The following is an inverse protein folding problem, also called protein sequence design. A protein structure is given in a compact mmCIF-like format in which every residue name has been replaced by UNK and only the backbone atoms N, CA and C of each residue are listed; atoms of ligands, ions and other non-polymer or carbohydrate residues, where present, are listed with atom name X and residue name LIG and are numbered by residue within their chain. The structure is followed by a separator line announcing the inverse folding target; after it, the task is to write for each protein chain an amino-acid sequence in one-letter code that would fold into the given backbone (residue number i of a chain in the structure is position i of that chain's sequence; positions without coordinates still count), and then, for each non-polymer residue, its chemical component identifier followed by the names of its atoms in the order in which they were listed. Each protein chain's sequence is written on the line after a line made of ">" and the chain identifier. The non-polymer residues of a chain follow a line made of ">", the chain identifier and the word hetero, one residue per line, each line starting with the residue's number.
data_IF_240523051869
#
_entry.id   IF_240523051869
#
_cell.length_a   1.000
_cell.length_b   1.000
_cell.length_c   1.000
_cell.angle_alpha   90.00
_cell.angle_beta   90.00
_cell.angle_gamma   90.00
#
_symmetry.space_group_name_H-M   'P 1'
#
loop_
_entity.id
_entity.type
_entity.pdbx_description
1 polymer ?
#
# COMPACT_ATOMS: atom_id res chain seq x y z
N UNK A 1 16.70 -16.18 -40.21
CA UNK A 1 15.88 -14.60 -39.18
C UNK A 1 16.51 -13.75 -39.45
N UNK A 2 15.59 -12.45 -39.77
CA UNK A 2 15.96 -11.07 -40.12
C UNK A 2 16.19 -10.50 -38.97
N UNK A 3 17.62 -10.07 -39.74
CA UNK A 3 18.48 -9.27 -38.52
C UNK A 3 18.30 -7.50 -39.47
N UNK A 4 18.13 -6.68 -37.77
CA UNK A 4 18.39 -5.47 -38.08
C UNK A 4 19.39 -4.96 -38.91
N UNK A 5 19.80 -4.39 -40.37
CA UNK A 5 20.86 -4.12 -40.99
C UNK A 5 21.71 -2.81 -40.08
N UNK A 6 20.92 -2.27 -39.33
CA UNK A 6 21.69 -1.21 -38.15
C UNK A 6 22.20 -1.48 -36.96
N UNK A 7 21.45 -2.59 -36.40
CA UNK A 7 21.54 -3.08 -35.15
C UNK A 7 22.05 -4.64 -34.83
N UNK A 8 23.58 -4.66 -34.61
CA UNK A 8 24.15 -5.90 -34.48
C UNK A 8 23.99 -6.56 -33.16
N UNK A 9 23.39 -7.84 -32.86
CA UNK A 9 23.39 -8.07 -31.29
C UNK A 9 25.15 -8.21 -31.03
N UNK A 10 25.80 -8.77 -31.82
CA UNK A 10 27.59 -8.99 -31.20
C UNK A 10 28.09 -7.24 -30.82
N UNK A 11 27.39 -6.55 -30.83
CA UNK A 11 28.32 -5.20 -30.74
C UNK A 11 27.09 -4.53 -29.76
N UNK A 12 27.81 -4.70 -28.08
CA UNK A 12 27.27 -3.71 -27.34
C UNK A 12 27.56 -2.24 -27.42
N UNK A 13 28.14 -1.89 -27.90
CA UNK A 13 27.81 -0.24 -28.21
C UNK A 13 26.21 0.38 -28.95
N UNK A 14 26.33 -1.07 -29.94
CA UNK A 14 24.91 -0.88 -30.52
C UNK A 14 24.22 -1.58 -30.01
N UNK A 15 23.84 -2.31 -28.81
CA UNK A 15 23.37 -3.05 -27.78
C UNK A 15 22.85 -1.60 -26.93
N UNK A 16 23.48 -0.56 -26.75
CA UNK A 16 23.03 0.19 -25.47
C UNK A 16 22.77 1.35 -26.49
N UNK A 17 22.95 1.72 -27.97
CA UNK A 17 21.97 2.36 -28.18
C UNK A 17 20.78 1.92 -28.53
N UNK A 18 20.45 0.66 -28.75
CA UNK A 18 18.99 0.23 -28.76
C UNK A 18 18.67 0.77 -26.88
N UNK A 19 19.27 0.59 -25.78
CA UNK A 19 18.94 0.76 -25.01
C UNK A 19 18.67 1.92 -24.93
N UNK A 20 19.67 2.94 -24.94
CA UNK A 20 19.14 4.17 -24.92
C UNK A 20 17.97 4.98 -26.01
N UNK A 21 17.63 4.29 -26.66
CA UNK A 21 16.48 4.49 -27.47
C UNK A 21 15.15 3.96 -26.77
N UNK A 22 15.10 3.22 -26.53
CA UNK A 22 14.13 2.67 -25.49
C UNK A 22 13.66 3.54 -24.43
N UNK A 23 14.90 3.92 -23.81
CA UNK A 23 14.85 4.45 -22.63
C UNK A 23 13.74 5.85 -23.06
N UNK A 24 14.80 6.67 -24.20
CA UNK A 24 14.25 8.01 -24.66
C UNK A 24 12.57 7.54 -24.94
N UNK A 25 12.14 6.84 -25.62
CA UNK A 25 11.05 6.33 -25.89
C UNK A 25 9.92 6.02 -24.33
N UNK A 26 10.37 5.68 -23.56
CA UNK A 26 9.68 5.54 -22.14
C UNK A 26 9.67 7.13 -22.21
N UNK A 27 10.38 7.84 -21.74
CA UNK A 27 10.55 9.51 -21.14
C UNK A 27 9.45 9.58 -21.82
N UNK A 28 9.18 10.03 -23.50
CA UNK A 28 8.46 10.25 -24.34
C UNK A 28 7.22 10.18 -24.02
N UNK A 29 6.79 8.96 -23.63
CA UNK A 29 5.05 8.67 -23.92
C UNK A 29 5.30 7.66 -22.30
N UNK A 30 5.72 7.84 -21.55
CA UNK A 30 5.78 7.19 -20.07
C UNK A 30 5.69 8.57 -19.05
N UNK A 31 4.90 7.96 -17.71
CA UNK A 31 4.99 9.09 -16.99
C UNK A 31 5.41 8.85 -15.67
N UNK A 32 5.74 9.54 -14.83
CA UNK A 32 6.63 9.90 -13.94
C UNK A 32 5.72 9.26 -12.69
N UNK A 33 6.55 8.00 -12.16
CA UNK A 33 6.51 7.50 -10.42
C UNK A 33 6.81 7.16 -9.43
N UNK A 34 6.13 6.79 -8.80
CA UNK A 34 7.22 6.17 -7.62
C UNK A 34 7.57 5.23 -7.67
N UNK A 35 8.78 4.65 -7.46
CA UNK A 35 8.13 3.07 -7.03
C UNK A 35 9.20 2.85 -5.49
N UNK A 36 8.59 1.99 -5.03
CA UNK A 36 8.51 2.00 -3.57
C UNK A 36 9.01 0.22 -3.22
N UNK A 37 9.88 -0.51 -3.13
CA UNK A 37 10.73 -1.60 -2.79
C UNK A 37 10.14 -2.07 -1.83
N UNK A 38 10.01 -3.12 -1.19
CA UNK A 38 9.29 -3.36 -0.23
C UNK A 38 10.45 -4.02 0.66
N UNK A 39 10.31 -4.23 1.93
CA UNK A 39 11.31 -4.13 3.21
C UNK A 39 10.96 -5.78 3.80
N UNK A 40 11.57 -6.83 3.39
CA UNK A 40 11.08 -7.97 4.09
C UNK A 40 11.72 -7.93 5.36
N UNK A 41 11.15 -8.02 6.48
CA UNK A 41 11.63 -8.66 8.05
C UNK A 41 11.86 -9.88 8.21
N UNK A 42 12.55 -10.62 8.95
CA UNK A 42 12.64 -11.67 9.22
C UNK A 42 11.62 -12.40 9.19
N UNK A 43 11.06 -13.39 8.68
CA UNK A 43 9.91 -13.81 8.74
C UNK A 43 9.63 -14.55 10.14
N UNK A 44 8.71 -14.89 11.15
CA UNK A 44 8.83 -15.50 11.99
C UNK A 44 9.01 -16.78 11.64
N UNK A 45 9.44 -17.96 11.70
CA UNK A 45 9.84 -19.29 11.27
C UNK A 45 9.16 -20.18 12.44
N UNK A 46 8.85 -19.57 13.48
CA UNK A 46 7.88 -20.89 14.75
C UNK A 46 6.42 -20.50 14.39
N UNK A 47 5.96 -18.91 13.99
CA UNK A 47 4.50 -19.50 13.56
C UNK A 47 3.79 -19.57 12.33
N UNK A 48 4.92 -18.81 11.80
CA UNK A 48 4.57 -18.60 10.09
C UNK A 48 3.59 -17.35 10.07
N UNK A 49 3.40 -16.53 10.68
CA UNK A 49 2.88 -15.35 10.57
C UNK A 49 3.11 -14.49 9.79
N UNK A 50 2.56 -14.02 8.79
CA UNK A 50 3.23 -12.62 8.04
C UNK A 50 3.14 -11.45 8.97
N UNK A 51 4.41 -11.31 8.56
CA UNK A 51 4.90 -9.94 9.10
C UNK A 51 4.21 -8.86 8.20
N UNK A 52 3.44 -7.89 8.98
CA UNK A 52 2.95 -6.56 7.79
C UNK A 52 4.51 -6.14 7.19
N UNK A 53 3.96 -5.67 6.03
CA UNK A 53 5.60 -5.36 4.98
C UNK A 53 5.59 -3.98 5.71
N UNK A 54 7.33 -3.84 5.44
CA UNK A 54 7.61 -1.93 5.25
C UNK A 54 7.77 -1.61 4.53
N UNK A 55 7.59 -0.40 4.02
CA UNK A 55 8.03 0.41 2.96
C UNK A 55 8.87 2.05 3.35
N UNK A 56 10.50 2.13 2.91
CA UNK A 56 11.38 2.45 3.73
C UNK A 56 11.68 3.83 3.04
N UNK A 57 11.25 3.58 1.89
CA UNK A 57 11.87 4.47 1.05
C UNK A 57 11.38 4.53 -0.38
N UNK A 58 11.37 5.30 -1.63
CA UNK A 58 10.79 5.83 -2.48
C UNK A 58 12.04 6.56 -3.84
N UNK A 59 11.89 6.00 -4.95
CA UNK A 59 12.40 6.24 -6.24
C UNK A 59 11.34 6.49 -7.10
N UNK A 60 11.73 8.24 -7.73
CA UNK A 60 10.91 8.00 -9.05
C UNK A 60 11.37 8.04 -10.13
N UNK A 61 10.98 7.15 -10.73
CA UNK A 61 10.90 6.34 -12.10
C UNK A 61 9.91 6.57 -13.19
N UNK A 62 10.72 7.07 -14.35
CA UNK A 62 9.76 6.72 -15.98
C UNK A 62 8.90 5.56 -16.20
N UNK A 63 7.72 4.98 -15.99
CA UNK A 63 6.99 3.97 -16.91
C UNK A 63 6.34 4.37 -17.62
N UNK A 64 5.68 3.14 -18.40
CA UNK A 64 4.89 3.46 -19.57
C UNK A 64 4.11 2.21 -18.87
N UNK A 65 2.39 3.40 -19.37
CA UNK A 65 1.56 2.23 -19.11
C UNK A 65 1.05 1.23 -19.93
N UNK A 66 0.94 0.27 -20.27
CA UNK A 66 0.28 -0.81 -21.15
C UNK A 66 -1.01 -0.87 -21.02
N UNK A 67 -1.76 0.19 -21.10
CA UNK A 67 -3.42 -0.28 -20.50
C UNK A 67 -3.92 -1.32 -21.96
N UNK A 68 -4.25 -2.49 -21.12
CA UNK A 68 -5.34 -3.53 -21.66
C UNK A 68 -6.87 -3.09 -22.23
N UNK A 69 -6.72 -1.83 -22.44
CA UNK A 69 -7.97 -1.10 -23.53
C UNK A 69 -7.81 -1.78 -25.12
N UNK A 70 -8.16 -2.62 -25.28
CA UNK A 70 -7.91 -2.82 -26.43
C UNK A 70 -8.37 -4.06 -26.61
N UNK A 71 -9.84 -4.95 -26.62
CA UNK A 71 -10.29 -6.47 -27.44
C UNK A 71 -9.62 -7.73 -27.18
N UNK A 72 -10.36 -8.77 -25.96
CA UNK A 72 -11.04 -9.85 -26.32
C UNK A 72 -11.71 -10.53 -25.30
N UNK A 73 -13.06 -10.48 -24.88
CA UNK A 73 -14.04 -11.27 -24.63
C UNK A 73 -13.87 -12.19 -23.60
N UNK A 74 -12.72 -11.53 -22.39
CA UNK A 74 -13.25 -11.91 -20.89
C UNK A 74 -13.15 -10.99 -19.93
N UNK A 75 -14.28 -9.97 -20.01
CA UNK A 75 -14.66 -9.00 -18.86
C UNK A 75 -15.46 -9.85 -17.68
N UNK A 76 -14.95 -10.46 -16.55
CA UNK A 76 -15.26 -10.96 -15.52
C UNK A 76 -14.68 -12.07 -15.07
N UNK A 77 -13.42 -11.95 -14.46
CA UNK A 77 -12.75 -13.00 -13.88
C UNK A 77 -13.31 -13.41 -12.58
N UNK A 78 -14.08 -14.62 -12.94
CA UNK A 78 -14.73 -15.17 -12.25
C UNK A 78 -13.85 -16.42 -11.01
N UNK A 79 -13.57 -15.36 -10.03
CA UNK A 79 -12.57 -16.26 -9.12
C UNK A 79 -13.68 -17.58 -8.19
N UNK A 80 -12.87 -18.57 -7.75
CA UNK A 80 -13.90 -19.12 -7.06
C UNK A 80 -14.56 -19.03 -6.11
N UNK A 81 -14.77 -17.68 -5.81
CA UNK A 81 -15.76 -17.07 -4.50
C UNK A 81 -16.31 -15.93 -5.14
N UNK A 82 -16.19 -15.45 -6.46
CA UNK A 82 -17.55 -14.45 -6.74
C UNK A 82 -16.65 -13.46 -7.80
N UNK A 83 -17.25 -12.77 -8.22
CA UNK A 83 -16.85 -11.03 -9.14
C UNK A 83 -15.94 -10.29 -8.63
N UNK A 84 -14.89 -10.75 -8.85
CA UNK A 84 -13.74 -9.09 -7.74
C UNK A 84 -13.65 -8.14 -9.01
N UNK A 85 -14.08 -6.96 -9.19
CA UNK A 85 -13.40 -6.39 -9.77
C UNK A 85 -12.19 -5.59 -9.51
N UNK A 86 -11.22 -6.03 -9.47
CA UNK A 86 -9.51 -5.25 -9.44
C UNK A 86 -9.15 -4.12 -10.71
N UNK A 87 -9.14 -3.78 -10.23
CA UNK A 87 -8.07 -2.19 -11.39
C UNK A 87 -6.48 -2.88 -11.22
N UNK A 88 -6.66 -3.34 -12.64
CA UNK A 88 -5.13 -4.47 -12.84
C UNK A 88 -4.36 -2.99 -13.85
N UNK A 89 -3.04 -3.02 -13.79
CA UNK A 89 -2.11 -1.82 -14.48
C UNK A 89 -0.91 -2.81 -15.25
N UNK A 90 -0.41 -2.56 -16.20
CA UNK A 90 0.70 -3.34 -16.08
C UNK A 90 1.64 -1.79 -17.30
N UNK A 91 2.45 -2.26 -15.82
CA UNK A 91 3.65 -0.92 -15.87
C UNK A 91 4.92 -1.73 -16.62
N UNK A 92 5.67 -0.73 -17.97
CA UNK A 92 6.63 -1.25 -18.65
C UNK A 92 8.36 -0.18 -18.06
N UNK A 93 9.08 -0.76 -17.81
CA UNK A 93 9.99 0.52 -17.05
C UNK A 93 11.31 -0.36 -18.13
N UNK A 94 12.16 0.29 -17.83
CA UNK A 94 14.23 0.07 -18.32
C UNK A 94 14.55 -0.45 -17.74
N UNK A 95 15.53 -1.91 -17.93
CA UNK A 95 15.93 -2.41 -16.84
C UNK A 95 17.26 -1.41 -16.14
N UNK A 96 17.96 -0.94 -17.48
CA UNK A 96 18.79 -0.06 -16.80
C UNK A 96 18.58 1.26 -16.12
N UNK A 97 17.32 1.60 -16.12
CA UNK A 97 17.13 3.02 -15.48
C UNK A 97 16.33 2.49 -14.04
N UNK A 98 15.84 1.52 -14.02
CA UNK A 98 15.52 0.68 -12.51
C UNK A 98 16.77 0.21 -11.58
N UNK A 99 17.67 -0.28 -12.62
CA UNK A 99 18.89 -0.61 -12.00
C UNK A 99 19.95 0.78 -11.58
N UNK A 100 19.79 2.10 -11.94
CA UNK A 100 20.70 2.74 -12.15
C UNK A 100 20.09 3.57 -10.96
N UNK A 101 18.72 4.21 -10.88
CA UNK A 101 18.11 4.54 -10.12
C UNK A 101 17.44 4.18 -8.49
N UNK A 102 17.10 2.47 -8.27
CA UNK A 102 16.76 1.66 -7.31
C UNK A 102 17.76 1.06 -6.47
N UNK A 103 18.32 -0.16 -7.53
CA UNK A 103 19.22 -1.30 -6.75
C UNK A 103 20.74 -0.28 -7.03
N UNK A 104 21.34 0.76 -7.27
CA UNK A 104 22.59 1.69 -6.88
C UNK A 104 22.38 2.34 -5.44
N UNK A 105 21.32 2.80 -5.11
CA UNK A 105 21.02 3.39 -3.93
C UNK A 105 20.52 2.99 -2.64
N UNK A 106 19.80 1.47 -3.13
CA UNK A 106 19.18 0.96 -2.15
C UNK A 106 20.30 -0.60 -1.95
N UNK A 107 21.05 -0.16 -0.71
CA UNK A 107 21.46 -1.94 -0.63
C UNK A 107 21.04 -2.89 0.18
N UNK A 108 19.71 -2.34 0.30
CA UNK A 108 18.58 -3.50 0.96
C UNK A 108 18.37 -4.53 -0.16
N UNK A 109 18.09 -3.69 -1.13
CA UNK A 109 17.61 -4.84 -3.00
C UNK A 109 19.00 -5.31 -2.97
N UNK A 110 18.58 -6.48 -2.70
CA UNK A 110 20.00 -7.59 -3.29
C UNK A 110 19.34 -7.68 -4.59
N UNK A 111 18.30 -7.40 -5.64
CA UNK A 111 17.51 -7.62 -6.18
C UNK A 111 18.50 -7.00 -7.85
N UNK A 112 18.50 -8.10 -8.80
CA UNK A 112 18.59 -7.62 -10.25
C UNK A 112 17.63 -7.12 -11.07
N UNK A 113 16.34 -7.16 -10.50
CA UNK A 113 14.89 -6.74 -11.26
C UNK A 113 14.26 -6.20 -9.53
N UNK A 114 12.86 -5.54 -9.93
CA UNK A 114 11.99 -5.53 -9.22
C UNK A 114 11.24 -6.68 -8.93
N UNK A 115 10.79 -6.51 -7.40
CA UNK A 115 10.03 -7.85 -6.53
C UNK A 115 8.74 -7.78 -7.03
N UNK A 116 8.11 -9.31 -6.66
CA UNK A 116 6.77 -9.33 -6.39
C UNK A 116 5.86 -8.64 -5.08
N UNK A 117 5.84 -7.58 -4.82
CA UNK A 117 5.18 -7.22 -3.28
C UNK A 117 5.51 -5.51 -3.33
N UNK A 118 6.56 -5.14 -4.26
CA UNK A 118 7.24 -3.91 -4.54
C UNK A 118 5.64 -2.82 -4.66
N UNK A 119 5.60 -1.06 -4.37
CA UNK A 119 4.40 -0.66 -4.60
C UNK A 119 4.58 0.27 -6.11
N UNK A 120 3.92 0.62 -6.52
CA UNK A 120 3.84 1.60 -7.17
C UNK A 120 2.96 2.75 -7.06
N UNK A 121 3.22 4.32 -7.12
CA UNK A 121 2.36 5.13 -6.79
C UNK A 121 2.56 5.91 -8.10
N UNK A 122 0.84 6.09 -8.55
CA UNK A 122 0.84 7.06 -9.79
C UNK A 122 0.13 8.35 -9.03
N UNK A 123 0.92 9.30 -9.11
CA UNK A 123 0.68 10.90 -8.79
C UNK A 123 -0.13 11.20 -9.22
N UNK A 124 -0.85 10.84 -10.56
CA UNK A 124 -1.56 11.81 -11.06
C UNK A 124 -3.30 11.04 -10.53
N UNK A 125 -3.62 10.04 -10.43
CA UNK A 125 -4.17 9.43 -9.65
C UNK A 125 -4.53 9.24 -8.16
N UNK A 126 -3.69 9.28 -7.87
CA UNK A 126 -3.06 8.74 -6.36
C UNK A 126 -3.92 7.55 -5.84
N UNK A 127 -3.32 6.44 -6.92
CA UNK A 127 -3.25 5.21 -7.20
C UNK A 127 -2.09 4.74 -6.71
N UNK A 128 -2.42 3.55 -5.61
CA UNK A 128 -0.91 2.91 -5.32
C UNK A 128 -1.32 1.43 -6.22
N UNK A 129 -0.73 1.06 -6.08
CA UNK A 129 -0.29 -0.59 -7.19
C UNK A 129 0.74 -1.54 -6.74
N UNK A 130 0.09 -2.63 -6.53
CA UNK A 130 1.28 -3.76 -5.99
C UNK A 130 1.58 -4.53 -7.38
N UNK A 131 3.04 -4.88 -7.32
CA UNK A 131 3.15 -6.02 -8.16
C UNK A 131 3.30 -7.39 -8.02
N UNK A 132 2.21 -7.92 -8.72
CA UNK A 132 2.14 -8.96 -8.52
C UNK A 132 2.75 -10.37 -9.46
N UNK A 133 3.53 -9.87 -10.71
CA UNK A 133 4.61 -10.75 -11.13
C UNK A 133 4.99 -9.70 -12.38
N UNK A 134 6.53 -10.16 -12.22
CA UNK A 134 7.60 -9.36 -13.32
C UNK A 134 7.84 -10.23 -14.42
N UNK A 135 7.41 -10.27 -15.63
CA UNK A 135 7.62 -10.35 -16.38
C UNK A 135 9.40 -10.00 -17.15
N UNK A 136 9.92 -11.13 -17.18
CA UNK A 136 11.56 -10.27 -17.69
C UNK A 136 11.86 -11.61 -18.82
N UNK A 137 11.09 -12.45 -18.98
CA UNK A 137 11.20 -13.36 -20.53
C UNK A 137 10.48 -13.88 -21.08
N UNK A 138 9.73 -13.18 -21.84
CA UNK A 138 8.43 -13.52 -23.28
C UNK A 138 8.26 -12.42 -23.94
N UNK A 139 8.61 -12.96 -25.60
CA UNK A 139 8.85 -13.96 -25.99
C UNK A 139 10.42 -14.16 -26.52
N UNK A 140 11.17 -15.14 -27.17
CA UNK A 140 12.32 -15.53 -27.86
C UNK A 140 12.59 -14.30 -28.96
N UNK A 141 13.25 -13.34 -28.14
CA UNK A 141 14.04 -12.35 -29.34
C UNK A 141 15.17 -12.57 -29.50
N UNK A 142 15.93 -12.47 -30.84
CA UNK A 142 17.57 -12.57 -30.90
C UNK A 142 18.01 -11.95 -30.15
N UNK A 143 18.12 -10.89 -29.20
CA UNK A 143 18.59 -10.52 -28.59
C UNK A 143 18.18 -10.88 -27.28
N UNK A 144 19.29 -11.99 -26.95
CA UNK A 144 18.99 -12.72 -25.46
C UNK A 144 18.50 -11.99 -24.31
N UNK A 145 18.17 -10.98 -24.40
CA UNK A 145 17.38 -9.64 -23.47
C UNK A 145 17.20 -9.09 -23.74
N UNK A 146 16.01 -8.82 -23.01
CA UNK A 146 14.67 -7.62 -23.13
C UNK A 146 15.17 -6.47 -22.51
N UNK A 147 15.17 -5.23 -22.88
CA UNK A 147 15.61 -4.18 -22.63
C UNK A 147 15.08 -3.50 -21.40
N UNK A 148 13.63 -4.05 -20.71
CA UNK A 148 12.88 -3.77 -20.14
C UNK A 148 11.86 -5.17 -19.21
N UNK A 149 11.67 -4.84 -18.00
CA UNK A 149 10.75 -5.50 -17.60
C UNK A 149 9.24 -5.06 -17.35
N UNK A 150 8.34 -5.86 -17.46
CA UNK A 150 6.59 -6.05 -17.37
C UNK A 150 6.36 -6.21 -16.03
N UNK A 151 5.93 -5.14 -15.57
CA UNK A 151 5.36 -5.37 -14.25
C UNK A 151 3.75 -5.62 -13.88
N UNK A 152 3.08 -6.75 -14.04
CA UNK A 152 1.86 -6.61 -13.69
C UNK A 152 1.37 -6.51 -12.68
N UNK A 153 0.17 -5.58 -11.93
CA UNK A 153 0.20 -5.00 -11.09
C UNK A 153 -1.25 -4.96 -10.94
N UNK A 154 -1.49 -5.09 -9.29
CA UNK A 154 -2.93 -4.89 -8.88
C UNK A 154 -2.84 -3.43 -8.16
N UNK A 155 -4.24 -3.02 -8.16
CA UNK A 155 -4.59 -2.02 -7.02
C UNK A 155 -4.23 -2.51 -5.74
N UNK A 156 -3.34 -1.52 -4.74
CA UNK A 156 -2.55 -2.00 -3.21
C UNK A 156 -4.11 -1.97 -2.50
N UNK A 157 -4.31 -3.12 -1.52
CA UNK A 157 -4.73 -2.96 -0.42
C UNK A 157 -4.29 -2.83 1.19
N UNK A 158 -4.41 -1.60 1.75
CA UNK A 158 -4.06 -1.20 3.05
C UNK A 158 -4.22 -2.40 3.83
N UNK A 159 -3.45 -3.16 4.67
CA UNK A 159 -3.61 -4.52 4.98
C UNK A 159 -2.86 -3.94 6.44
N UNK A 160 -2.10 -2.90 7.01
CA UNK A 160 -1.30 -2.70 8.03
C UNK A 160 0.13 -2.56 8.20
N UNK A 161 0.28 -2.26 6.76
CA UNK A 161 1.64 -2.35 6.43
C UNK A 161 2.31 -0.92 6.95
N UNK A 162 3.35 -0.94 7.30
CA UNK A 162 4.21 0.64 7.97
C UNK A 162 4.76 1.50 6.32
N UNK A 163 4.78 2.61 6.31
CA UNK A 163 4.71 3.40 5.11
C UNK A 163 5.51 4.82 5.31
N UNK A 164 6.38 4.53 5.48
CA UNK A 164 8.18 5.74 5.67
C UNK A 164 8.25 6.25 4.41
N UNK A 165 7.60 6.46 3.21
CA UNK A 165 8.65 6.79 1.64
C UNK A 165 9.08 8.01 1.90
N UNK A 166 9.19 8.65 2.59
CA UNK A 166 9.67 10.36 2.71
C UNK A 166 8.32 10.84 1.58
N UNK A 167 7.38 10.72 1.20
CA UNK A 167 6.61 11.24 0.22
C UNK A 167 5.08 10.72 1.32
N UNK A 168 4.38 12.23 1.26
CA UNK A 168 3.84 12.98 2.01
C UNK A 168 2.45 11.81 1.99
N UNK A 169 2.02 12.38 0.38
CA UNK A 169 0.61 11.28 0.00
C UNK A 169 0.61 9.96 0.01
N UNK A 170 1.66 9.68 0.36
CA UNK A 170 2.08 7.80 0.38
C UNK A 170 1.97 7.35 1.73
N UNK A 171 2.58 8.44 3.14
CA UNK A 171 2.61 8.04 4.18
C UNK A 171 1.09 8.53 4.43
N UNK A 172 0.72 9.09 4.45
CA UNK A 172 -1.27 9.61 4.80
C UNK A 172 -1.79 8.31 4.19
N UNK A 173 -1.44 7.40 3.69
CA UNK A 173 -2.26 6.17 3.13
C UNK A 173 -2.42 5.19 4.41
N UNK A 174 -1.45 5.42 5.08
CA UNK A 174 -1.34 4.70 6.46
C UNK A 174 -1.84 5.62 7.06
N UNK A 175 -1.91 6.26 7.41
CA UNK A 175 -2.89 7.48 8.22
C UNK A 175 -4.80 7.56 8.13
N UNK A 176 -5.24 7.28 6.77
CA UNK A 176 -6.32 7.23 6.05
C UNK A 176 -6.86 6.11 6.66
N UNK A 177 -6.04 4.94 6.57
CA UNK A 177 -6.52 3.19 6.74
C UNK A 177 -6.50 2.39 7.91
N UNK A 178 -5.33 3.15 8.55
CA UNK A 178 -4.98 2.61 9.98
C UNK A 178 -6.53 3.03 10.94
N UNK A 179 -6.40 2.32 11.83
CA UNK A 179 -7.14 2.00 13.50
C UNK A 179 -6.84 3.24 14.26
N UNK A 180 -7.59 3.78 13.91
CA UNK A 180 -7.49 5.52 14.42
C UNK A 180 -8.25 5.56 16.31
N UNK A 181 -7.42 5.79 17.24
CA UNK A 181 -8.06 6.17 18.41
C UNK A 181 -7.76 7.70 18.61
N UNK A 182 -9.48 8.38 18.36
CA UNK A 182 -9.57 9.91 18.67
C UNK A 182 -9.45 9.87 20.41
N UNK A 183 -8.62 10.74 20.56
CA UNK A 183 -8.71 11.41 21.98
C UNK A 183 -9.02 12.74 22.17
N UNK A 184 -9.89 13.30 23.23
CA UNK A 184 -9.72 14.67 23.42
C UNK A 184 -8.97 14.45 24.83
N UNK A 185 -8.12 15.82 24.60
CA UNK A 185 -7.80 16.42 25.76
C UNK A 185 -8.34 17.13 26.47
N UNK A 186 -8.03 17.77 27.50
CA UNK A 186 -8.26 18.62 28.77
C UNK A 186 -7.58 20.22 27.86
N UNK A 187 -7.84 21.27 27.69
CA UNK A 187 -7.43 22.49 27.97
C UNK A 187 -5.73 22.28 28.18
N UNK A 188 -5.30 22.71 27.01
CA UNK A 188 -3.54 22.18 27.23
C UNK A 188 -3.21 23.55 25.95
N UNK A 189 -1.76 24.20 26.24
CA UNK A 189 -0.75 24.75 25.50
C UNK A 189 0.10 23.49 25.24
N UNK A 190 -0.31 22.64 25.19
CA UNK A 190 0.85 21.58 24.46
C UNK A 190 -0.06 21.20 23.42
N UNK A 191 1.01 21.30 22.17
CA UNK A 191 1.00 21.56 21.02
C UNK A 191 1.43 19.62 20.32
N UNK A 192 0.75 18.95 19.65
CA UNK A 192 1.15 17.59 19.41
C UNK A 192 1.75 17.63 17.58
N UNK A 193 2.85 17.34 17.62
CA UNK A 193 3.56 17.23 16.07
C UNK A 193 2.69 15.84 15.15
N UNK A 194 2.53 16.05 14.00
CA UNK A 194 1.85 15.06 12.69
C UNK A 194 2.94 14.35 13.05
N UNK A 195 3.08 13.01 13.36
CA UNK A 195 3.85 12.11 13.16
C UNK A 195 5.14 11.55 14.72
N UNK A 196 4.81 12.41 15.43
CA UNK A 196 5.04 12.34 17.07
C UNK A 196 4.77 11.17 18.00
N UNK A 197 5.52 10.53 18.75
CA UNK A 197 5.21 9.26 19.56
C UNK A 197 4.67 9.94 20.76
N UNK A 198 3.37 9.43 21.13
CA UNK A 198 2.96 9.57 22.04
C UNK A 198 2.82 8.41 23.62
N UNK A 199 2.72 8.63 24.59
CA UNK A 199 2.68 7.62 25.66
C UNK A 199 1.59 7.93 26.80
N UNK A 200 0.81 6.82 27.45
CA UNK A 200 0.00 6.97 28.49
C UNK A 200 0.57 6.16 29.27
N UNK A 201 0.99 6.34 30.82
CA UNK A 201 0.60 5.14 31.82
C UNK A 201 -0.21 4.91 32.01
N UNK A 202 -0.90 3.34 32.25
CA UNK A 202 -2.02 3.13 33.28
C UNK A 202 -1.78 2.51 34.09
N UNK A 203 -2.75 2.30 35.06
CA UNK A 203 -2.65 2.42 36.57
C UNK A 203 -1.93 1.36 37.19
N UNK A 204 -1.81 0.47 36.26
CA UNK A 204 -1.24 -1.27 36.36
C UNK A 204 0.10 -0.99 36.04
N UNK A 205 0.54 0.38 35.63
CA UNK A 205 2.05 0.26 35.08
C UNK A 205 2.52 0.31 33.85
N UNK A 206 1.51 -0.33 32.79
CA UNK A 206 1.83 -0.45 31.61
C UNK A 206 1.47 0.66 30.76
N UNK A 207 2.76 0.91 30.07
CA UNK A 207 3.27 2.00 28.75
C UNK A 207 2.62 1.34 27.81
N UNK A 208 0.99 2.43 27.64
CA UNK A 208 0.32 2.14 25.93
C UNK A 208 1.20 3.58 25.19
N UNK A 209 1.31 3.29 23.71
CA UNK A 209 2.20 4.11 23.21
C UNK A 209 1.25 4.11 21.73
N UNK A 210 1.42 5.37 20.62
CA UNK A 210 0.56 5.75 19.74
C UNK A 210 1.68 6.72 19.05
N UNK A 211 1.32 6.67 17.47
CA UNK A 211 1.50 7.75 17.05
C UNK A 211 0.69 8.69 16.19
N UNK A 212 0.95 10.41 16.80
CA UNK A 212 0.03 11.15 16.51
C UNK A 212 -0.08 11.41 15.03
N UNK A 213 -1.74 10.84 14.58
CA UNK A 213 -2.01 11.08 12.69
C UNK A 213 -2.74 12.31 12.51
N UNK A 214 -3.27 12.99 13.65
CA UNK A 214 -3.86 14.55 13.39
C UNK A 214 -4.26 15.03 15.14
N UNK A 215 -3.98 16.14 15.04
CA UNK A 215 -3.78 17.24 15.86
C UNK A 215 -4.47 18.62 15.72
N UNK A 216 -5.71 19.12 16.63
CA UNK A 216 -6.12 20.36 16.06
C UNK A 216 -6.72 20.89 17.73
N UNK A 217 -5.67 22.00 18.03
CA UNK A 217 -6.01 22.55 19.33
C UNK A 217 -7.38 23.31 19.65
N UNK A 218 -7.97 23.83 18.06
CA UNK A 218 -8.88 24.73 18.63
C UNK A 218 -10.35 23.49 18.62
N UNK A 219 -10.08 22.28 18.64
CA UNK A 219 -11.27 21.16 18.88
C UNK A 219 -10.86 20.07 19.85
N UNK A 220 -9.55 20.51 20.50
CA UNK A 220 -8.62 19.79 21.32
C UNK A 220 -8.88 18.00 20.63
N UNK A 221 -8.96 18.01 19.51
CA UNK A 221 -9.09 16.11 18.82
C UNK A 221 -7.53 16.19 18.44
N UNK A 222 -7.16 14.77 19.07
CA UNK A 222 -5.72 14.10 18.86
C UNK A 222 -6.45 12.79 18.10
N UNK A 223 -6.04 12.06 17.23
CA UNK A 223 -6.15 10.99 16.53
C UNK A 223 -4.63 10.10 16.35
N UNK A 224 -4.78 9.20 16.94
CA UNK A 224 -3.81 8.20 17.15
C UNK A 224 -3.62 7.14 16.17
N UNK A 225 -2.77 6.30 15.50
CA UNK A 225 -2.64 5.11 15.08
C UNK A 225 -1.36 4.03 15.38
N UNK A 226 -0.96 2.89 15.11
CA UNK A 226 -0.11 2.63 15.56
C UNK A 226 0.06 2.28 17.20
N UNK A 227 -1.29 1.52 17.52
CA UNK A 227 -1.67 1.80 18.93
C UNK A 227 -1.13 0.64 19.73
N UNK A 228 0.08 0.65 20.81
CA UNK A 228 0.33 -0.32 21.20
C UNK A 228 0.47 -0.44 22.85
N UNK A 229 1.03 -1.61 23.16
CA UNK A 229 1.38 -1.13 24.62
C UNK A 229 2.97 -2.31 25.08
N UNK A 230 3.46 -1.72 26.12
CA UNK A 230 4.88 -2.47 26.43
C UNK A 230 4.08 -4.01 27.27
N UNK A 231 3.10 -4.36 27.48
CA UNK A 231 3.03 -5.84 27.64
C UNK A 231 1.92 -6.53 26.54
N UNK A 232 3.18 -7.77 25.98
CA UNK A 232 2.82 -8.57 25.03
C UNK A 232 2.13 -9.40 25.07
N UNK A 233 0.84 -9.66 24.37
CA UNK A 233 -0.42 -10.65 24.22
C UNK A 233 -1.02 -10.29 25.09
N UNK A 234 -1.45 -9.39 25.77
CA UNK A 234 -2.76 -8.15 26.94
C UNK A 234 -2.85 -7.15 25.56
N UNK A 235 -4.35 -7.02 25.27
CA UNK A 235 -5.10 -5.68 24.98
C UNK A 235 -4.93 -4.93 25.76
N UNK A 236 -4.22 -3.31 25.87
CA UNK A 236 -5.14 -2.66 26.23
C UNK A 236 -5.01 -1.24 25.27
N UNK A 237 -5.71 -0.50 25.82
CA UNK A 237 -6.38 0.45 25.46
C UNK A 237 -6.24 2.29 26.07
N UNK A 238 -6.41 3.57 25.25
CA UNK A 238 -6.12 4.67 25.86
C UNK A 238 -7.28 4.90 26.86
N UNK A 239 -7.01 4.93 27.81
CA UNK A 239 -8.11 5.77 28.77
C UNK A 239 -8.25 7.12 29.34
N UNK A 240 -9.41 7.53 29.79
CA UNK A 240 -9.51 8.53 30.33
C UNK A 240 -9.18 9.00 31.71
N UNK A 241 -9.03 10.46 31.94
CA UNK A 241 -8.28 10.66 33.01
C UNK A 241 -6.97 10.25 33.76
N UNK A 242 -6.65 10.02 32.95
CA UNK A 242 -4.77 9.70 32.74
C UNK A 242 -4.16 10.79 32.13
N UNK A 243 -3.06 11.21 32.33
CA UNK A 243 -2.15 11.69 31.18
C UNK A 243 -1.64 11.25 29.72
N UNK A 244 -1.74 11.99 28.81
CA UNK A 244 -0.73 11.54 28.00
C UNK A 244 0.48 12.60 27.87
N UNK A 245 1.53 11.74 27.35
CA UNK A 245 2.85 12.60 27.43
C UNK A 245 3.31 12.81 25.65
N UNK A 246 3.93 13.95 25.53
CA UNK A 246 4.28 13.88 24.46
C UNK A 246 6.24 15.08 24.68
N UNK A 247 6.97 14.60 23.74
CA UNK A 247 7.79 15.35 23.93
C UNK A 247 7.62 16.96 24.29
N UNK A 248 6.49 17.37 23.82
CA UNK A 248 6.09 18.72 23.80
C UNK A 248 5.96 18.89 25.56
N UNK A 249 5.39 17.85 26.13
CA UNK A 249 4.68 18.06 27.57
C UNK A 249 3.39 17.01 27.85
N UNK A 250 2.86 17.36 28.90
CA UNK A 250 1.61 16.41 29.49
C UNK A 250 0.58 16.66 29.26
N UNK A 251 -0.82 16.04 28.84
CA UNK A 251 -2.09 16.52 28.66
C UNK A 251 -2.88 15.96 29.26
N UNK A 252 -3.97 15.97 30.58
CA UNK A 252 -5.32 14.76 30.54
C UNK A 252 -5.89 15.20 29.44
N UNK A 253 -6.39 13.19 29.36
CA UNK A 253 -6.94 12.66 28.49
C UNK A 253 -8.94 12.54 29.33
N UNK A 254 -9.67 13.39 28.50
CA UNK A 254 -10.84 13.91 28.94
C UNK A 254 -11.71 12.61 28.28
N UNK A 255 -11.32 12.69 27.17
CA UNK A 255 -12.33 11.17 26.01
C UNK A 255 -11.27 10.27 25.51
N UNK A 256 -11.75 8.68 25.09
CA UNK A 256 -11.24 7.88 23.85
C UNK A 256 -12.78 7.54 23.22
N UNK A 257 -12.52 7.62 22.16
CA UNK A 257 -13.08 6.74 20.68
C UNK A 257 -12.02 5.90 20.38
N UNK A 258 -12.71 5.45 19.81
CA UNK A 258 -11.96 4.41 18.28
C UNK A 258 -13.05 4.23 17.14
N UNK A 259 -11.63 4.57 16.04
CA UNK A 259 -12.61 4.71 14.41
C UNK A 259 -12.32 3.88 14.23
N UNK A 260 -12.86 2.62 13.53
CA UNK A 260 -12.38 1.23 12.05
C UNK A 260 -12.46 1.84 11.36
N UNK A 261 -11.70 2.13 10.21
CA UNK A 261 -11.88 2.56 8.75
C UNK A 261 -12.04 1.11 8.27
N UNK A 262 -11.70 0.16 8.69
CA UNK A 262 -11.23 -1.12 7.53
C UNK A 262 -12.14 -1.37 6.63
N UNK A 263 -13.51 -1.10 7.02
CA UNK A 263 -14.51 -1.80 6.44
C UNK A 263 -15.16 -0.76 4.82
N UNK A 264 -14.20 0.98 4.89
CA UNK A 264 -14.62 1.58 4.18
C UNK A 264 -14.65 1.42 3.02
N UNK A 265 -13.32 0.45 2.71
CA UNK A 265 -12.78 0.06 1.30
C UNK A 265 -13.73 -1.52 1.02
N UNK A 266 -14.99 -2.11 1.40
CA UNK A 266 -15.56 -3.34 1.28
C UNK A 266 -16.23 -2.47 -0.05
N UNK A 267 -16.15 -3.41 -0.86
CA UNK A 267 -16.92 -3.15 -2.17
C UNK A 267 -18.62 -4.22 -2.06
N UNK A 268 -18.54 -3.96 -0.90
CA UNK A 268 -19.95 -4.95 -0.32
C UNK A 268 -21.66 -4.57 -0.15
N UNK A 269 -21.66 -2.86 -0.37
CA UNK A 269 -22.52 -1.98 -0.73
C UNK A 269 -23.80 -2.80 -1.76
N UNK A 270 -23.56 -3.84 -2.55
CA UNK A 270 -24.39 -4.18 -3.70
C UNK A 270 -25.49 -5.44 -2.82
N UNK A 271 -24.74 -6.18 -1.92
CA UNK A 271 -24.92 -7.47 -1.08
C UNK A 271 -26.14 -6.77 -0.40
N UNK A 272 -25.68 -5.62 0.47
CA UNK A 272 -26.44 -5.10 1.59
C UNK A 272 -27.50 -4.67 0.90
N UNK A 273 -27.99 -3.96 -0.42
CA UNK A 273 -29.15 -3.72 -1.20
C UNK A 273 -29.91 -4.50 -1.57
N UNK A 274 -29.12 -5.84 -1.96
CA UNK A 274 -29.69 -6.92 -2.92
C UNK A 274 -30.23 -7.74 -1.58
N UNK A 275 -29.46 -8.33 -0.89
CA UNK A 275 -30.13 -9.15 0.46
C UNK A 275 -31.39 -8.72 0.90
N UNK A 276 -31.58 -7.63 1.36
CA UNK A 276 -32.56 -7.23 2.12
C UNK A 276 -34.14 -7.33 1.28
N UNK A 277 -33.90 -7.31 0.18
CA UNK A 277 -35.23 -7.46 -0.77
C UNK A 277 -35.47 -8.73 -1.04
N UNK A 278 -34.03 -9.81 -1.00
CA UNK A 278 -34.48 -11.23 -1.82
C UNK A 278 -35.30 -12.34 -0.38
N UNK A 279 -35.54 -11.79 0.58
CA UNK A 279 -35.99 -12.76 1.70
C UNK A 279 -36.74 -11.64 2.64
N UNK A 280 -37.87 -11.85 1.99
CA UNK A 280 -39.11 -11.46 2.89
C UNK A 280 -40.16 -12.33 4.12
N UNK A 281 -39.28 -11.74 5.46
CA UNK A 281 -40.11 -12.39 6.69
C UNK A 281 -41.08 -11.82 7.04
N UNK A 282 -42.16 -11.14 6.65
CA UNK A 282 -43.27 -10.16 7.00
C UNK A 282 -44.34 -11.27 6.80
N UNK A 283 -44.01 -12.55 6.43
CA UNK A 283 -44.87 -13.17 6.39
C UNK A 283 -45.13 -14.25 7.31
N UNK A 284 -45.84 -14.84 8.29
CA UNK A 284 -45.57 -15.49 9.68
C UNK A 284 -45.51 -16.68 9.82
N UNK A 285 -45.47 -17.31 8.16
CA UNK A 285 -45.83 -18.77 7.47
C UNK A 285 -45.63 -18.91 5.91
N UNK A 286 -44.54 -18.92 5.97
CA UNK A 286 -44.18 -18.86 4.32
C UNK A 286 -44.31 -20.35 3.70
N UNK A 287 -44.34 -21.21 4.77
CA UNK A 287 -44.47 -22.61 4.08
C UNK A 287 -45.39 -23.29 4.29
N UNK A 288 -46.83 -22.99 5.02
CA UNK A 288 -48.10 -23.23 4.82
C UNK A 288 -48.18 -24.10 6.50
N UNK A 289 -49.45 -23.30 6.61
CA UNK A 289 -50.00 -24.66 7.99
C UNK A 289 -50.61 -25.77 7.52
N UNK A 290 -49.81 -27.10 8.62
CA UNK A 290 -50.17 -28.61 7.63
C UNK A 290 -51.62 -28.49 8.58
N UNK A 291 -52.64 -28.70 7.30
CA UNK A 291 -53.94 -29.52 7.68
C UNK A 291 -53.96 -31.30 7.58
#
# INVERSE_FOLDING_TARGET
>A
MATNFYFSQKVRSEQNLYEDLVIESLRMYGQDVYYIPRDILEEDRILSDDIPSQFNSSHRIEMYIENIEGFDGEGDLFTKFGVEIRDQATFVVSRRRWKQLVARYDNEVEGSRPFEGDLIYLGLTKKLFQVMAVEHESPFYQLSNLPVFKLRCELFEYSGEIMDTGVEEIDDIEREYSYTYNVRTANTDVNFEVGEEVTQTLADGTVMYGEVSYWKESTRSLSLVGVGSNDPGNLHTFVSGRSINSINGSVLIEAVTEENNISNNEQNSDFDTIGDGFLDFSESNPFGDPS
#
